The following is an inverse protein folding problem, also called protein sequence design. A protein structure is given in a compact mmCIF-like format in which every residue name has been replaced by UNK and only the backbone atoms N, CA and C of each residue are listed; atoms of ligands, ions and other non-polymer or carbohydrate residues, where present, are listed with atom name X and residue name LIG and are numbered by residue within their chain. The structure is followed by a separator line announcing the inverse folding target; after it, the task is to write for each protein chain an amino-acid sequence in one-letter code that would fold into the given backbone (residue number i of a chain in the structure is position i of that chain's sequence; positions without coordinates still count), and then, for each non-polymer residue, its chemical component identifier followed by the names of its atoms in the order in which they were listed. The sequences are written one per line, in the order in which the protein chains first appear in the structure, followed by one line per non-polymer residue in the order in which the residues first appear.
data_IF_882651395945
#
_entry.id   IF_882651395945
#
_cell.length_a   1.000
_cell.length_b   1.000
_cell.length_c   1.000
_cell.angle_alpha   90.00
_cell.angle_beta   90.00
_cell.angle_gamma   90.00
#
_symmetry.space_group_name_H-M   'P 1'
#
loop_
_entity.id
_entity.type
_entity.pdbx_description
1 polymer ?
#
# COMPACT_ATOMS: atom_id res chain seq x y z
N UNK A 1 61.72 19.60 -10.47
CA UNK A 1 62.44 19.37 -11.71
C UNK A 1 61.01 19.05 -12.89
N UNK A 2 60.59 20.26 -13.34
CA UNK A 2 59.59 20.08 -14.51
C UNK A 2 59.48 19.22 -15.38
N UNK A 3 58.44 18.50 -15.52
CA UNK A 3 58.11 18.26 -17.48
C UNK A 3 56.53 18.30 -18.01
N UNK A 4 56.58 19.63 -18.26
CA UNK A 4 55.22 20.09 -19.04
C UNK A 4 55.48 19.02 -20.37
N UNK A 5 54.42 18.13 -21.20
CA UNK A 5 53.76 17.59 -21.83
C UNK A 5 53.03 18.40 -22.44
N UNK A 6 53.04 18.99 -24.08
CA UNK A 6 52.34 19.76 -24.86
C UNK A 6 50.86 18.98 -25.10
N UNK A 7 49.70 20.09 -25.36
CA UNK A 7 48.60 19.73 -25.91
C UNK A 7 48.65 19.84 -27.69
N UNK A 8 48.56 18.58 -28.34
CA UNK A 8 48.29 18.51 -29.79
C UNK A 8 46.81 18.92 -30.32
N UNK A 9 46.48 20.00 -30.56
CA UNK A 9 45.79 20.83 -31.33
C UNK A 9 45.88 19.76 -32.46
N UNK A 10 43.82 19.29 -32.93
CA UNK A 10 44.23 18.59 -34.51
C UNK A 10 42.56 19.90 -34.64
N UNK A 11 42.71 20.16 -35.85
CA UNK A 11 42.33 20.82 -36.84
C UNK A 11 41.62 19.87 -37.90
N UNK A 12 40.54 19.69 -37.58
CA UNK A 12 39.95 18.81 -38.97
C UNK A 12 39.38 19.74 -40.00
N UNK A 13 39.69 20.05 -41.22
CA UNK A 13 38.84 20.85 -42.10
C UNK A 13 38.28 19.78 -42.44
N UNK A 14 36.69 19.83 -42.23
CA UNK A 14 35.80 18.98 -43.54
C UNK A 14 35.47 20.45 -44.25
N UNK A 15 35.36 19.50 -45.67
CA UNK A 15 35.19 20.12 -46.80
C UNK A 15 33.43 19.80 -47.25
N UNK A 16 33.22 21.18 -47.53
CA UNK A 16 31.21 20.37 -47.80
C UNK A 16 31.37 20.05 -48.84
N UNK A 17 29.90 18.89 -48.96
CA UNK A 17 29.90 18.36 -50.35
C UNK A 17 28.40 19.02 -50.17
N UNK A 18 28.08 19.49 -51.79
CA UNK A 18 27.02 20.19 -52.20
C UNK A 18 25.75 18.92 -52.52
N UNK A 19 24.42 19.01 -51.52
CA UNK A 19 22.96 18.87 -52.28
C UNK A 19 22.90 17.45 -52.64
N UNK A 20 22.38 16.79 -51.25
CA UNK A 20 20.91 15.96 -50.99
C UNK A 20 19.88 16.02 -50.95
N UNK A 21 18.81 16.27 -51.72
CA UNK A 21 17.92 17.13 -51.89
C UNK A 21 17.47 16.45 -49.67
N UNK A 22 16.60 17.60 -49.05
CA UNK A 22 15.69 17.26 -48.26
C UNK A 22 14.55 16.52 -48.42
N UNK A 23 13.91 15.55 -48.37
CA UNK A 23 12.66 14.68 -48.15
C UNK A 23 12.28 15.64 -46.86
N UNK A 24 10.69 16.09 -47.67
CA UNK A 24 10.06 16.48 -46.74
C UNK A 24 9.57 15.84 -45.30
N UNK A 25 10.28 16.18 -44.17
CA UNK A 25 10.32 15.44 -43.06
C UNK A 25 9.00 15.10 -42.53
N UNK A 26 9.12 13.59 -42.26
CA UNK A 26 7.85 12.84 -41.37
C UNK A 26 7.48 14.02 -40.03
N UNK A 27 6.40 13.82 -40.09
CA UNK A 27 5.91 14.90 -38.72
C UNK A 27 6.56 14.56 -37.89
N UNK A 28 6.84 15.51 -36.99
CA UNK A 28 7.75 15.36 -36.05
C UNK A 28 6.89 14.58 -35.01
N UNK A 29 7.26 13.35 -34.62
CA UNK A 29 6.63 12.52 -33.62
C UNK A 29 6.07 13.26 -32.39
N UNK A 30 4.67 13.26 -32.41
CA UNK A 30 4.42 13.78 -30.74
C UNK A 30 5.42 13.49 -29.24
N UNK A 31 6.37 13.99 -28.56
CA UNK A 31 7.42 13.26 -27.82
C UNK A 31 6.73 12.26 -26.96
N UNK A 32 7.41 11.09 -26.84
CA UNK A 32 6.79 9.91 -25.98
C UNK A 32 6.09 10.52 -24.47
N UNK A 33 4.97 10.88 -24.27
CA UNK A 33 5.14 10.97 -22.59
C UNK A 33 5.52 10.23 -21.83
N UNK A 34 6.92 10.99 -20.91
CA UNK A 34 7.65 9.82 -19.79
C UNK A 34 6.88 9.50 -18.85
N UNK A 35 6.64 7.91 -18.67
CA UNK A 35 6.09 6.87 -18.06
C UNK A 35 5.68 6.92 -16.48
N UNK A 36 4.57 6.80 -16.16
CA UNK A 36 4.99 7.18 -14.40
C UNK A 36 4.89 6.17 -14.16
N UNK A 37 5.33 5.99 -12.65
CA UNK A 37 5.48 5.07 -11.64
C UNK A 37 4.11 5.54 -11.09
N UNK A 38 3.29 4.12 -10.78
CA UNK A 38 2.34 4.02 -10.06
C UNK A 38 2.21 2.69 -9.00
N UNK A 39 1.95 3.34 -7.98
CA UNK A 39 1.90 1.92 -6.85
C UNK A 39 0.41 2.32 -5.79
N UNK A 40 -0.28 2.03 -5.83
CA UNK A 40 -1.62 1.45 -4.99
C UNK A 40 -1.57 0.40 -4.62
N UNK A 41 -2.43 0.91 -2.93
CA UNK A 41 -1.82 -0.14 -1.80
C UNK A 41 -3.15 0.26 -1.24
N UNK A 42 -4.32 -0.84 -1.14
CA UNK A 42 -5.46 -0.73 -0.18
C UNK A 42 -4.95 -1.89 0.68
N UNK A 43 -5.53 -1.38 2.16
CA UNK A 43 -5.67 -1.96 3.35
C UNK A 43 -6.66 -2.38 3.77
N UNK A 44 -7.54 -3.25 3.44
CA UNK A 44 -8.97 -3.94 3.86
C UNK A 44 -8.86 -4.05 5.12
N UNK A 45 -9.59 -3.08 6.00
CA UNK A 45 -9.34 -3.24 7.26
C UNK A 45 -10.99 -3.74 8.36
N UNK A 46 -10.54 -5.03 8.91
CA UNK A 46 -11.80 -5.41 10.02
C UNK A 46 -11.22 -4.81 11.15
N UNK A 47 -11.84 -4.49 12.31
CA UNK A 47 -11.35 -3.94 13.92
C UNK A 47 -12.79 -4.08 14.64
N UNK A 48 -12.86 -5.34 15.20
CA UNK A 48 -14.06 -5.37 16.36
C UNK A 48 -13.58 -4.35 17.64
N UNK A 49 -14.27 -3.24 17.28
CA UNK A 49 -14.31 -2.40 18.34
C UNK A 49 -12.98 -1.32 18.26
N UNK A 50 -13.34 0.01 17.87
CA UNK A 50 -12.07 1.22 18.19
C UNK A 50 -12.54 0.96 19.20
N UNK A 51 -11.51 1.74 20.09
CA UNK A 51 -10.66 2.22 20.92
C UNK A 51 -11.96 3.01 21.14
N UNK A 52 -12.94 2.63 21.78
CA UNK A 52 -14.23 3.84 22.07
C UNK A 52 -14.71 2.94 23.46
N UNK A 53 -14.94 3.36 24.69
CA UNK A 53 -14.69 2.76 26.23
C UNK A 53 -16.14 2.16 26.12
N UNK A 54 -16.94 2.90 25.10
CA UNK A 54 -18.63 2.56 24.85
C UNK A 54 -19.31 2.00 24.42
N UNK A 55 -18.97 1.52 23.01
CA UNK A 55 -18.90 1.12 22.03
C UNK A 55 -18.64 -0.21 20.97
N UNK A 56 -19.32 -1.14 21.03
CA UNK A 56 -18.96 -2.58 20.49
C UNK A 56 -19.45 -2.66 18.44
N UNK A 57 -18.40 -1.26 18.20
CA UNK A 57 -18.97 -1.04 16.51
C UNK A 57 -17.57 -1.54 16.23
N UNK A 58 -18.55 -2.82 15.19
CA UNK A 58 -17.45 -3.47 14.56
C UNK A 58 -17.14 -2.34 13.24
N UNK A 59 -15.65 -2.25 12.98
CA UNK A 59 -15.66 -1.10 11.84
C UNK A 59 -15.01 -2.09 10.68
N UNK A 60 -15.79 -1.36 9.41
CA UNK A 60 -14.98 -2.17 8.15
C UNK A 60 -14.49 -1.12 7.61
N UNK A 61 -13.12 -0.87 7.15
CA UNK A 61 -12.51 0.48 6.81
C UNK A 61 -11.83 -0.20 5.39
N UNK A 62 -11.61 0.66 4.26
CA UNK A 62 -10.74 0.11 3.35
C UNK A 62 -9.63 1.84 3.20
N UNK A 63 -8.37 1.86 3.59
CA UNK A 63 -7.27 2.79 3.67
C UNK A 63 -6.70 2.39 2.46
N UNK A 64 -6.86 3.49 1.30
CA UNK A 64 -6.11 3.68 -0.18
C UNK A 64 -5.41 4.41 -0.28
N UNK A 65 -4.03 4.15 -0.88
CA UNK A 65 -3.07 4.87 -0.80
C UNK A 65 -2.30 4.81 -2.66
N UNK A 66 -2.59 6.37 -3.19
CA UNK A 66 -1.59 5.64 -4.58
C UNK A 66 -0.71 6.54 -4.69
N UNK A 67 0.24 6.51 -5.00
CA UNK A 67 1.31 7.34 -5.38
C UNK A 67 1.47 7.07 -6.76
N UNK A 68 1.81 8.25 -7.55
CA UNK A 68 2.44 8.86 -8.87
C UNK A 68 3.22 9.43 -8.70
N UNK A 69 4.10 9.09 -9.47
CA UNK A 69 5.84 9.94 -9.40
C UNK A 69 5.97 9.98 -11.11
N UNK A 70 6.94 10.61 -11.55
CA UNK A 70 7.62 10.86 -13.09
C UNK A 70 8.40 9.85 -13.63
N UNK A 71 8.36 8.75 -14.13
CA UNK A 71 9.51 7.62 -14.33
C UNK A 71 9.76 6.64 -13.72
N UNK A 72 9.90 7.00 -12.17
CA UNK A 72 10.61 5.94 -11.14
C UNK A 72 9.97 6.32 -10.24
N UNK A 73 10.61 5.36 -9.15
CA UNK A 73 10.03 5.35 -7.48
C UNK A 73 10.33 6.58 -6.95
N UNK A 74 11.90 7.44 -7.61
CA UNK A 74 12.45 7.93 -7.03
C UNK A 74 12.45 9.67 -7.95
N UNK A 75 11.21 9.22 -8.99
CA UNK A 75 10.44 10.26 -9.53
C UNK A 75 9.96 11.35 -8.86
N UNK A 76 10.14 12.77 -9.49
CA UNK A 76 8.87 13.93 -8.42
C UNK A 76 7.50 13.64 -8.47
N UNK A 77 6.98 13.49 -7.23
CA UNK A 77 5.39 13.16 -6.96
C UNK A 77 4.26 14.02 -7.78
N UNK A 78 3.42 13.69 -8.55
CA UNK A 78 2.26 13.74 -9.24
C UNK A 78 0.83 14.42 -8.53
N UNK A 79 1.30 15.64 -7.95
CA UNK A 79 -0.12 16.31 -7.35
C UNK A 79 -1.29 16.89 -7.65
N UNK A 80 -1.46 16.94 -9.17
CA UNK A 80 -2.66 17.39 -9.85
C UNK A 80 -3.70 16.57 -10.88
N UNK A 81 -3.04 15.46 -10.35
CA UNK A 81 -3.66 14.05 -10.69
C UNK A 81 -5.05 14.41 -10.11
N UNK A 82 -6.45 13.81 -10.71
CA UNK A 82 -7.51 13.38 -10.09
C UNK A 82 -7.38 11.94 -10.11
N UNK A 83 -7.61 11.62 -8.64
CA UNK A 83 -7.20 10.05 -8.56
C UNK A 83 -9.07 9.50 -7.41
N UNK A 84 -9.83 8.61 -8.21
CA UNK A 84 -10.87 8.08 -7.52
C UNK A 84 -10.59 6.59 -7.18
N UNK A 85 -11.02 6.07 -5.99
CA UNK A 85 -11.39 4.67 -5.76
C UNK A 85 -12.58 4.34 -5.06
N UNK A 86 -13.08 3.21 -5.32
CA UNK A 86 -14.74 2.66 -5.21
C UNK A 86 -15.63 4.02 -4.86
N UNK A 87 -15.57 4.59 -5.83
CA UNK A 87 -16.38 5.62 -6.10
C UNK A 87 -16.03 7.62 -5.50
N UNK A 88 -14.82 7.10 -4.56
CA UNK A 88 -14.41 8.30 -4.03
C UNK A 88 -13.34 9.08 -4.30
N UNK A 89 -13.08 10.32 -4.15
CA UNK A 89 -12.09 11.17 -4.96
C UNK A 89 -11.13 10.99 -3.55
N UNK A 90 -9.67 10.48 -3.73
CA UNK A 90 -8.38 10.66 -3.02
C UNK A 90 -8.22 12.18 -2.86
N UNK A 91 -7.35 12.59 -1.85
CA UNK A 91 -7.38 13.67 -1.21
C UNK A 91 -5.42 13.64 -1.32
N UNK A 92 -4.34 14.28 -1.78
CA UNK A 92 -3.44 14.40 -2.28
C UNK A 92 -2.84 15.09 -0.82
N UNK A 93 -1.88 14.17 -0.02
CA UNK A 93 -1.16 14.18 1.02
C UNK A 93 0.03 14.07 0.78
N UNK A 94 1.61 15.14 0.72
CA UNK A 94 3.08 15.20 0.96
C UNK A 94 3.28 14.74 -0.32
N UNK A 95 3.07 13.37 -0.89
CA UNK A 95 3.80 13.19 -1.52
C UNK A 95 2.65 11.93 -2.54
N UNK A 96 1.66 11.55 -1.65
CA UNK A 96 0.57 10.43 -1.65
C UNK A 96 -0.97 11.14 -2.19
N UNK A 97 -1.63 9.92 -2.79
CA UNK A 97 -3.17 10.26 -3.04
C UNK A 97 -3.36 8.97 -1.71
N UNK A 98 -4.58 9.94 -0.36
CA UNK A 98 -4.90 8.78 0.14
C UNK A 98 -6.40 8.89 0.41
N UNK A 99 -7.61 8.10 0.76
CA UNK A 99 -8.34 7.98 1.65
C UNK A 99 -9.37 7.16 2.18
N UNK A 100 -9.60 7.09 3.34
CA UNK A 100 -10.56 6.06 4.39
C UNK A 100 -11.80 6.28 3.62
N UNK A 101 -12.06 5.11 3.60
CA UNK A 101 -13.59 4.48 3.29
C UNK A 101 -14.05 3.48 4.35
N UNK A 102 -15.68 4.09 5.27
CA UNK A 102 -15.46 3.54 5.63
C UNK A 102 -17.02 2.53 4.83
N UNK A 103 -16.93 1.78 5.55
CA UNK A 103 -18.23 0.10 4.48
C UNK A 103 -19.34 -0.41 5.54
N UNK A 104 -20.16 -0.74 5.33
CA UNK A 104 -21.22 -1.36 5.73
C UNK A 104 -20.43 -2.72 5.56
N UNK A 105 -20.19 -3.03 6.76
CA UNK A 105 -20.43 -4.93 7.26
C UNK A 105 -20.98 -6.04 6.10
N UNK A 106 -22.38 -5.41 5.55
CA UNK A 106 -22.99 -6.02 5.02
C UNK A 106 -22.85 -5.55 2.92
N UNK A 107 -22.26 -5.01 3.26
CA UNK A 107 -21.95 -4.52 1.39
C UNK A 107 -20.25 -4.27 1.43
N UNK A 108 -19.47 -5.61 1.87
CA UNK A 108 -17.82 -5.56 1.83
C UNK A 108 -17.88 -5.51 0.41
N UNK A 109 -16.98 -4.53 -0.48
CA UNK A 109 -16.27 -4.73 -1.61
C UNK A 109 -15.34 -6.23 -1.96
N UNK A 110 -15.44 -6.75 -3.22
CA UNK A 110 -15.26 -7.83 -3.56
C UNK A 110 -13.96 -7.35 -4.66
N UNK A 111 -13.91 -6.51 -5.07
CA UNK A 111 -13.15 -5.61 -6.16
C UNK A 111 -12.97 -4.26 -5.86
N UNK A 112 -11.95 -3.83 -6.17
CA UNK A 112 -11.86 -2.10 -6.13
C UNK A 112 -11.68 -1.79 -7.89
N UNK A 113 -12.21 -0.50 -7.99
CA UNK A 113 -12.40 -0.59 -9.30
C UNK A 113 -11.47 1.74 -8.52
N UNK A 114 -10.48 1.62 -9.99
CA UNK A 114 -9.54 2.79 -9.54
C UNK A 114 -9.00 3.35 -10.92
N UNK A 115 -9.47 4.91 -11.01
CA UNK A 115 -8.99 5.41 -11.62
C UNK A 115 -8.28 6.61 -11.78
N UNK A 116 -7.33 7.13 -12.39
CA UNK A 116 -6.15 8.31 -12.16
C UNK A 116 -6.40 9.42 -13.75
N UNK A 117 -7.05 10.00 -13.78
CA UNK A 117 -6.93 10.96 -15.13
C UNK A 117 -5.58 12.28 -14.44
N UNK A 118 -4.92 12.34 -15.46
CA UNK A 118 -3.76 13.47 -15.72
C UNK A 118 -4.00 14.44 -16.79
N UNK A 119 -4.22 15.56 -16.57
CA UNK A 119 -3.98 16.16 -17.86
C UNK A 119 -2.85 15.64 -19.05
N UNK A 120 -3.29 16.23 -20.67
CA UNK A 120 -2.64 15.69 -21.46
C UNK A 120 -2.18 13.64 -21.56
N UNK A 121 -3.03 13.59 -20.65
CA UNK A 121 -2.89 11.57 -20.58
C UNK A 121 -3.62 11.05 -20.66
N UNK A 122 -3.36 9.86 -21.33
CA UNK A 122 -4.91 8.49 -21.20
C UNK A 122 -5.26 8.22 -19.31
N UNK A 123 -6.50 8.50 -19.56
CA UNK A 123 -6.95 7.77 -18.34
C UNK A 123 -6.55 6.32 -17.74
N UNK A 124 -5.85 6.12 -16.67
CA UNK A 124 -5.40 4.81 -16.43
C UNK A 124 -6.94 4.50 -15.19
N UNK A 125 -7.37 2.86 -15.70
CA UNK A 125 -8.32 2.40 -15.08
C UNK A 125 -7.32 0.61 -14.48
N UNK A 126 -7.61 1.16 -13.16
CA UNK A 126 -7.36 -0.41 -12.71
C UNK A 126 -8.65 -1.17 -11.72
N UNK A 127 -8.59 -2.45 -11.96
CA UNK A 127 -9.62 -3.09 -11.27
C UNK A 127 -8.80 -4.32 -10.56
N UNK A 128 -9.10 -4.26 -9.59
CA UNK A 128 -8.21 -5.73 -8.38
C UNK A 128 -8.61 -6.55 -7.54
N UNK A 129 -8.82 -7.34 -7.00
CA UNK A 129 -9.61 -7.72 -6.24
C UNK A 129 -9.32 -7.44 -4.19
N UNK A 130 -10.18 -7.62 -3.74
CA UNK A 130 -10.14 -7.50 -2.39
C UNK A 130 -10.35 -9.24 -2.01
N UNK A 131 -8.99 -9.41 -2.02
CA UNK A 131 -8.73 -11.20 -1.94
C UNK A 131 -9.91 -12.01 -0.86
N UNK A 132 -9.72 -11.34 0.36
CA UNK A 132 -10.44 -11.90 2.08
C UNK A 132 -10.53 -10.74 2.63
N UNK A 133 -11.51 -10.69 3.87
CA UNK A 133 -11.57 -9.64 4.85
C UNK A 133 -10.90 -10.42 6.21
N UNK A 134 -9.53 -9.95 7.08
CA UNK A 134 -9.57 -10.92 7.85
C UNK A 134 -9.95 -9.96 9.25
N UNK A 135 -10.77 -10.69 9.93
CA UNK A 135 -11.57 -11.04 11.11
C UNK A 135 -11.02 -10.97 12.06
N UNK A 136 -10.60 -10.39 13.28
CA UNK A 136 -10.32 -11.14 14.52
C UNK A 136 -11.60 -11.19 15.33
N UNK A 137 -12.52 -12.28 15.38
CA UNK A 137 -13.54 -12.10 16.34
C UNK A 137 -13.27 -12.25 17.84
N UNK A 138 -12.19 -12.86 18.20
CA UNK A 138 -11.56 -12.48 19.61
C UNK A 138 -10.03 -12.54 19.66
N UNK A 139 -9.78 -11.61 21.26
CA UNK A 139 -10.77 -11.37 22.15
C UNK A 139 -11.77 -10.32 21.68
N UNK A 140 -12.90 -10.33 22.08
CA UNK A 140 -13.65 -8.99 21.80
C UNK A 140 -13.12 -7.95 23.22
N UNK A 141 -13.16 -6.84 22.90
CA UNK A 141 -13.02 -5.71 23.22
C UNK A 141 -13.33 -6.37 24.95
N UNK A 142 -12.25 -6.61 26.32
CA UNK A 142 -12.49 -7.26 27.44
C UNK A 142 -11.29 -6.88 28.05
N UNK A 143 -11.16 -6.17 29.13
CA UNK A 143 -10.88 -6.41 30.32
C UNK A 143 -10.05 -7.90 30.88
N UNK A 144 -8.39 -8.22 30.59
CA UNK A 144 -8.31 -9.51 30.83
C UNK A 144 -7.44 -9.52 32.44
N UNK A 145 -7.64 -10.74 32.74
CA UNK A 145 -7.06 -10.82 34.32
C UNK A 145 -5.56 -10.60 34.21
N UNK A 146 -4.61 -10.30 34.38
CA UNK A 146 -3.23 -10.47 34.41
C UNK A 146 -2.67 -11.61 35.29
N UNK A 147 -1.99 -12.47 34.52
CA UNK A 147 -1.37 -13.90 34.86
C UNK A 147 -2.36 -14.93 34.00
N UNK A 148 -3.50 -14.31 32.60
CA UNK A 148 -3.83 -15.40 32.13
C UNK A 148 -3.62 -14.93 30.49
N UNK A 149 -3.19 -16.58 29.84
CA UNK A 149 -3.62 -16.56 28.60
C UNK A 149 -4.26 -15.28 27.96
N UNK A 150 -3.75 -14.94 26.83
CA UNK A 150 -5.02 -14.54 25.92
C UNK A 150 -5.10 -14.84 24.62
N UNK A 151 -6.43 -15.66 24.30
CA UNK A 151 -6.96 -16.42 22.95
C UNK A 151 -6.82 -15.51 22.03
N UNK A 152 -6.58 -15.72 20.66
CA UNK A 152 -6.86 -14.97 19.86
C UNK A 152 -7.50 -16.04 18.63
N UNK A 153 -8.59 -15.43 18.15
CA UNK A 153 -9.49 -16.11 17.01
C UNK A 153 -9.80 -15.20 16.08
N UNK A 154 -9.29 -16.02 14.57
CA UNK A 154 -9.65 -15.25 13.37
C UNK A 154 -10.67 -16.09 12.10
N UNK A 155 -11.35 -14.85 11.58
CA UNK A 155 -12.13 -15.55 10.47
C UNK A 155 -11.69 -14.74 8.98
N UNK A 156 -11.97 -15.21 7.76
CA UNK A 156 -11.74 -14.32 6.70
C UNK A 156 -12.86 -14.85 6.57
N UNK A 157 -13.47 -13.95 5.58
CA UNK A 157 -14.78 -13.64 4.16
C UNK A 157 -14.85 -14.74 3.69
N UNK A 158 -13.80 -15.33 2.96
CA UNK A 158 -13.79 -15.94 1.54
C UNK A 158 -12.49 -17.03 2.13
N UNK A 159 -11.84 -17.19 1.05
CA UNK A 159 -10.61 -18.21 1.42
C UNK A 159 -9.70 -17.82 2.63
N UNK A 160 -9.07 -18.82 3.25
CA UNK A 160 -8.14 -18.95 4.42
C UNK A 160 -6.69 -18.39 3.68
N UNK A 161 -6.32 -17.64 4.50
CA UNK A 161 -4.78 -17.60 4.41
C UNK A 161 -3.93 -17.55 5.76
N UNK A 162 -2.46 -18.16 5.15
CA UNK A 162 -1.47 -17.59 6.32
C UNK A 162 -2.20 -16.63 6.63
N UNK A 163 -1.60 -16.32 8.51
CA UNK A 163 -1.42 -15.28 9.14
C UNK A 163 -0.09 -15.05 10.08
N UNK A 164 0.40 -13.49 10.06
CA UNK A 164 1.04 -12.86 10.71
C UNK A 164 0.22 -12.33 12.45
N UNK A 165 1.02 -13.14 13.22
CA UNK A 165 -0.08 -12.27 14.19
C UNK A 165 1.26 -11.99 15.13
N UNK A 166 0.99 -10.39 15.87
CA UNK A 166 1.46 -10.11 16.53
C UNK A 166 0.32 -9.25 17.91
N UNK A 167 1.53 -8.98 18.75
CA UNK A 167 0.63 -8.73 19.93
C UNK A 167 1.83 -7.00 20.77
N UNK A 168 1.27 -6.16 21.11
CA UNK A 168 2.11 -4.90 21.13
C UNK A 168 1.67 -4.07 22.35
N UNK A 169 2.33 -4.08 23.40
CA UNK A 169 1.87 -3.10 24.43
C UNK A 169 1.52 -1.90 23.97
N UNK A 170 0.65 -0.92 23.66
CA UNK A 170 0.35 -0.02 23.25
C UNK A 170 0.71 1.31 23.20
N UNK A 171 1.30 1.30 24.95
CA UNK A 171 1.96 2.62 25.27
C UNK A 171 3.35 2.58 25.24
N UNK A 172 4.30 1.78 25.08
CA UNK A 172 5.19 1.17 24.87
C UNK A 172 6.09 0.69 23.03
N UNK A 173 4.83 0.17 22.52
CA UNK A 173 5.33 0.27 20.72
C UNK A 173 5.78 -1.35 21.36
N UNK A 174 6.41 -1.96 22.59
CA UNK A 174 7.22 -2.96 22.55
C UNK A 174 6.18 -4.32 21.80
N UNK A 175 7.04 -5.26 21.00
CA UNK A 175 6.41 -6.44 20.88
C UNK A 175 6.37 -7.41 21.66
N UNK A 176 5.36 -7.94 22.12
CA UNK A 176 5.22 -8.71 23.58
C UNK A 176 4.90 -10.35 22.75
N UNK A 177 4.58 -10.17 21.72
CA UNK A 177 3.99 -11.97 20.78
C UNK A 177 4.41 -11.50 19.06
N UNK A 178 4.88 -12.68 18.92
CA UNK A 178 4.87 -12.68 17.61
C UNK A 178 5.00 -14.24 16.98
N UNK A 179 4.06 -14.27 15.95
CA UNK A 179 3.88 -15.78 15.27
C UNK A 179 3.68 -15.31 14.01
N UNK A 180 4.30 -15.67 12.54
CA UNK A 180 4.63 -15.72 11.85
C UNK A 180 3.76 -17.06 10.40
N UNK A 181 3.17 -16.68 9.66
CA UNK A 181 2.55 -17.54 8.97
C UNK A 181 1.55 -18.44 9.24
N UNK A 182 1.56 -18.81 10.33
CA UNK A 182 0.14 -19.42 11.18
C UNK A 182 -1.00 -19.78 9.84
N UNK A 183 -0.86 -21.04 9.90
CA UNK A 183 -2.08 -21.73 9.19
C UNK A 183 -4.02 -22.23 9.92
N UNK A 184 -3.52 -21.86 11.06
CA UNK A 184 -4.62 -22.05 12.03
C UNK A 184 -5.50 -21.02 12.14
N UNK A 185 -6.70 -20.90 13.03
CA UNK A 185 -7.39 -19.74 12.82
C UNK A 185 -7.27 -19.18 14.54
N UNK A 186 -6.19 -19.86 15.24
CA UNK A 186 -6.38 -19.26 16.38
C UNK A 186 -5.56 -19.53 16.95
N UNK A 187 -5.06 -18.50 18.66
CA UNK A 187 -3.90 -18.51 18.98
C UNK A 187 -3.76 -18.12 20.32
N UNK A 188 -2.55 -18.42 21.10
CA UNK A 188 -2.82 -18.23 22.40
C UNK A 188 -1.33 -16.80 22.51
N UNK A 189 -1.59 -16.09 22.93
CA UNK A 189 -0.57 -15.00 23.50
C UNK A 189 -0.05 -15.26 25.23
N UNK A 190 0.33 -15.89 25.43
CA UNK A 190 1.21 -16.19 26.74
C UNK A 190 1.29 -15.13 28.08
N UNK A 191 0.40 -15.48 29.14
CA UNK A 191 0.04 -14.49 30.19
C UNK A 191 1.72 -14.05 30.21
N UNK A 192 2.83 -14.87 30.69
CA UNK A 192 3.94 -14.50 30.97
C UNK A 192 4.77 -13.27 30.12
N UNK A 193 3.93 -13.18 28.85
CA UNK A 193 4.50 -12.02 28.37
C UNK A 193 3.76 -10.63 27.80
N UNK A 194 2.14 -11.03 28.92
CA UNK A 194 1.65 -9.96 28.50
C UNK A 194 1.60 -8.97 29.95
N UNK A 195 2.15 -7.46 29.76
CA UNK A 195 2.46 -6.50 31.08
C UNK A 195 0.92 -6.42 31.95
N UNK A 196 1.12 -5.97 33.20
CA UNK A 196 -0.19 -5.46 33.73
C UNK A 196 -0.47 -3.83 33.16
N UNK A 197 -1.88 -4.17 33.96
CA UNK A 197 -2.50 -2.50 33.58
C UNK A 197 -2.07 -1.68 32.41
N UNK A 198 -2.01 -2.56 31.82
CA UNK A 198 -1.57 -1.87 30.22
C UNK A 198 -2.82 -1.99 29.07
N UNK A 199 -2.50 -1.18 27.74
CA UNK A 199 -3.70 -1.71 26.50
C UNK A 199 -2.84 -2.60 25.89
N UNK A 200 -2.96 -3.58 25.48
CA UNK A 200 -2.32 -4.71 24.58
C UNK A 200 -3.18 -4.39 23.09
N UNK A 201 -2.49 -4.25 21.98
CA UNK A 201 -3.00 -4.09 20.69
C UNK A 201 -2.58 -5.50 19.93
N UNK A 202 -3.35 -6.02 19.81
CA UNK A 202 -3.02 -7.75 18.57
C UNK A 202 -3.89 -6.89 17.61
N UNK A 203 -2.62 -7.30 16.66
CA UNK A 203 -2.53 -6.98 14.97
C UNK A 203 -2.21 -8.78 14.30
N UNK A 204 -3.17 -8.78 13.19
CA UNK A 204 -3.29 -9.54 12.35
C UNK A 204 -3.30 -9.55 10.68
N UNK A 205 -2.46 -9.94 10.11
CA UNK A 205 -1.66 -9.10 8.67
C UNK A 205 -2.22 -10.52 7.90
N UNK A 206 -2.79 -11.05 6.99
CA UNK A 206 -2.56 -11.80 5.80
C UNK A 206 -1.16 -12.18 5.48
N UNK A 207 -0.83 -12.78 5.37
CA UNK A 207 0.59 -13.53 5.32
C UNK A 207 1.13 -13.16 3.91
N UNK A 208 -0.32 -13.92 2.72
CA UNK A 208 0.07 -13.84 1.69
C UNK A 208 -0.82 -12.57 0.92
N UNK A 209 -0.27 -11.34 0.26
CA UNK A 209 -0.54 -10.26 -0.16
C UNK A 209 -0.88 -10.00 -1.53
N UNK A 210 -1.95 -10.13 -2.22
CA UNK A 210 -2.18 -9.54 -3.82
C UNK A 210 -1.49 -8.33 -3.85
N UNK A 211 -0.16 -9.05 -4.89
CA UNK A 211 0.21 -8.04 -5.56
C UNK A 211 0.62 -8.42 -7.12
N UNK A 212 0.20 -7.59 -7.73
CA UNK A 212 0.21 -7.27 -9.54
C UNK A 212 0.79 -6.47 -9.60
N UNK A 213 2.09 -6.45 -10.34
CA UNK A 213 3.04 -5.75 -11.68
C UNK A 213 1.98 -4.85 -12.66
N UNK A 214 1.68 -3.74 -12.49
CA UNK A 214 1.49 -3.30 -13.42
C UNK A 214 2.49 -3.34 -14.92
N UNK A 215 1.60 -3.12 -16.14
CA UNK A 215 2.98 -3.53 -17.39
C UNK A 215 1.73 -3.08 -18.70
N UNK A 216 2.57 -2.18 -19.70
CA UNK A 216 2.31 -1.50 -20.60
C UNK A 216 2.21 0.17 -20.68
N UNK A 217 2.07 0.41 -22.22
CA UNK A 217 2.63 1.97 -22.61
C UNK A 217 1.85 2.72 -20.92
N UNK A 218 2.45 3.74 -20.54
CA UNK A 218 2.09 4.66 -19.69
C UNK A 218 2.55 4.07 -18.30
N UNK A 219 2.93 2.66 -18.38
CA UNK A 219 3.33 2.52 -16.61
C UNK A 219 4.98 2.33 -16.62
N UNK A 220 5.70 3.29 -15.83
CA UNK A 220 7.23 2.28 -15.43
C UNK A 220 7.55 1.61 -14.72
N UNK A 221 8.66 1.30 -15.07
CA UNK A 221 9.04 0.13 -14.37
C UNK A 221 8.83 -0.24 -12.62
N UNK A 222 7.93 -1.38 -12.09
CA UNK A 222 8.26 -1.28 -10.67
C UNK A 222 7.07 -0.75 -10.26
N UNK A 223 6.06 -0.27 -11.34
CA UNK A 223 4.84 -0.17 -11.25
C UNK A 223 3.62 -1.26 -10.56
N UNK A 224 3.11 -0.71 -9.52
CA UNK A 224 2.24 -2.26 -8.81
C UNK A 224 1.04 -1.90 -8.16
N UNK A 225 0.02 -3.07 -7.93
CA UNK A 225 -1.09 -2.92 -6.81
C UNK A 225 -1.06 -3.81 -6.03
N UNK A 226 -1.01 -3.43 -4.77
CA UNK A 226 -1.15 -4.06 -3.47
C UNK A 226 -2.19 -3.82 -2.75
N UNK A 227 -2.90 -5.21 -2.34
CA UNK A 227 -3.84 -5.50 -1.49
C UNK A 227 -3.65 -6.25 -0.06
N UNK A 228 -3.32 -5.47 1.14
CA UNK A 228 -3.08 -5.95 2.62
C UNK A 228 -4.15 -6.24 3.37
N UNK A 229 -4.92 -7.49 3.17
CA UNK A 229 -6.32 -7.36 4.28
C UNK A 229 -5.17 -7.47 5.94
N UNK A 230 -6.32 -6.72 7.01
CA UNK A 230 -5.14 -6.72 8.32
C UNK A 230 -6.53 -6.47 9.21
N UNK A 231 -6.47 -6.84 10.63
CA UNK A 231 -7.33 -6.80 11.11
C UNK A 231 -6.33 -6.35 12.74
N UNK A 232 -7.07 -5.65 13.55
CA UNK A 232 -6.52 -4.77 14.96
C UNK A 232 -7.72 -5.24 16.54
N UNK A 233 -7.54 -5.45 17.30
CA UNK A 233 -8.66 -5.60 18.74
C UNK A 233 -7.13 -4.96 19.64
N UNK A 234 -7.82 -3.72 20.84
CA UNK A 234 -7.40 -3.78 21.67
C UNK A 234 -7.94 -4.26 23.06
N UNK A 235 -7.13 -4.53 23.89
CA UNK A 235 -7.21 -5.69 24.66
C UNK A 235 -6.19 -4.79 26.14
N UNK A 236 -7.36 -4.27 27.53
CA UNK A 236 -7.23 -4.30 28.21
C UNK A 236 -6.63 -4.91 29.52
N UNK A 237 -5.41 -5.09 29.87
CA UNK A 237 -5.02 -6.43 30.98
C UNK A 237 -5.20 -5.42 32.51
N UNK A 238 -5.49 -5.84 33.40
CA UNK A 238 -6.02 -5.48 34.93
C UNK A 238 -4.94 -6.60 35.76
#
# INVERSE_FOLDING_TARGET
MRAMTPIFLLLALLAAAPGAGQEPGAPAGTPALAPLFVRMTAYPTASLSRYDYNNDVDLFEIRLYVEIRLGSLEGAAIADARVTALSEKLDFHQDHYEKRVLLDKDKLPVEIDAEISLAGRPVIRERFPVPAWLVLTEPRPAVIETGRDLAVRWRFSRFPSPVDLRAYDFRTGKEIFRRDHMEETEAVVPAAGLPGSTIVRVYAVQSWLYKRFLAGEGYARGSEINVIPWSQVFVRTR
#
